data_IF_914315164842
#
_entry.id   IF_914315164842
#
_cell.length_a   1.000
_cell.length_b   1.000
_cell.length_c   1.000
_cell.angle_alpha   90.00
_cell.angle_beta   90.00
_cell.angle_gamma   90.00
#
_symmetry.space_group_name_H-M   'P 1'
#
loop_
_entity.id
_entity.type
_entity.pdbx_description
1 polymer ?
#
# COMPACT_ATOMS: atom_id res chain seq x y z
N UNK A 1 12.15 -23.44 -2.27
CA UNK A 1 11.11 -22.90 -1.35
C UNK A 1 11.91 -22.90 0.01
N UNK A 2 12.71 -24.28 0.41
CA UNK A 2 13.04 -23.73 1.89
C UNK A 2 14.03 -22.75 2.18
N UNK A 3 15.11 -22.78 1.32
CA UNK A 3 15.85 -21.55 1.52
C UNK A 3 15.23 -20.14 1.41
N UNK A 4 14.62 -19.74 0.72
CA UNK A 4 13.47 -18.38 0.60
C UNK A 4 12.61 -18.53 1.93
N UNK A 5 12.34 -19.41 2.32
CA UNK A 5 10.93 -19.27 3.78
C UNK A 5 12.45 -19.86 5.15
N UNK A 6 13.45 -19.77 4.72
CA UNK A 6 14.57 -19.51 5.88
C UNK A 6 14.98 -17.93 6.15
N UNK A 7 15.37 -17.61 4.90
CA UNK A 7 15.62 -15.83 4.76
C UNK A 7 14.60 -14.93 5.47
N UNK A 8 12.92 -15.72 4.95
CA UNK A 8 12.39 -15.01 5.53
C UNK A 8 12.14 -15.11 6.67
N UNK A 9 12.01 -15.79 7.77
CA UNK A 9 12.15 -16.15 9.34
C UNK A 9 13.29 -15.36 9.46
N UNK A 10 14.70 -15.63 9.32
CA UNK A 10 15.25 -15.09 9.86
C UNK A 10 15.47 -13.62 9.89
N UNK A 11 15.15 -12.88 8.49
CA UNK A 11 14.17 -11.29 8.35
C UNK A 11 13.11 -10.80 10.12
N UNK A 12 12.38 -12.06 9.47
CA UNK A 12 11.55 -11.59 10.75
C UNK A 12 11.80 -11.62 12.08
N UNK A 13 13.19 -12.48 12.27
CA UNK A 13 13.29 -13.00 13.63
C UNK A 13 14.59 -11.55 13.71
N UNK A 14 15.05 -10.90 13.05
CA UNK A 14 15.57 -9.79 13.25
C UNK A 14 15.05 -8.79 13.24
N UNK A 15 13.95 -8.65 12.95
CA UNK A 15 12.67 -7.33 13.18
C UNK A 15 12.26 -7.53 14.81
N UNK A 16 12.59 -8.81 15.15
CA UNK A 16 11.48 -9.19 16.07
C UNK A 16 12.64 -8.80 17.53
N UNK A 17 13.70 -9.05 16.88
CA UNK A 17 15.05 -8.18 18.39
C UNK A 17 15.05 -7.38 18.26
N UNK A 18 14.92 -6.43 16.71
CA UNK A 18 15.22 -4.91 17.10
C UNK A 18 14.44 -4.14 16.99
N UNK A 19 12.94 -4.49 16.99
CA UNK A 19 11.78 -3.97 17.40
C UNK A 19 10.92 -5.18 18.10
N UNK A 20 11.29 -5.13 19.93
CA UNK A 20 10.49 -5.96 20.52
C UNK A 20 9.18 -5.99 20.70
N UNK A 21 8.13 -6.87 20.38
CA UNK A 21 7.04 -7.07 20.31
C UNK A 21 6.09 -5.54 21.51
N UNK A 22 6.38 -5.19 23.35
CA UNK A 22 5.19 -4.82 23.82
C UNK A 22 6.24 -3.39 23.11
N UNK A 23 7.60 -3.19 23.72
CA UNK A 23 8.21 -1.82 23.66
C UNK A 23 7.51 -0.96 22.30
N UNK A 24 7.41 -1.80 20.96
CA UNK A 24 7.19 -1.77 20.06
C UNK A 24 5.77 -1.20 19.43
N UNK A 25 4.81 -1.48 19.86
CA UNK A 25 3.67 -1.77 20.42
C UNK A 25 3.35 -0.04 21.17
N UNK A 26 3.73 -0.16 22.23
CA UNK A 26 3.91 0.91 23.24
C UNK A 26 4.30 2.43 22.57
N UNK A 27 5.30 2.00 21.46
CA UNK A 27 5.55 3.14 21.55
C UNK A 27 4.88 3.43 20.03
N UNK A 28 4.17 2.62 18.90
CA UNK A 28 3.46 3.09 18.07
C UNK A 28 1.93 3.62 18.73
N UNK A 29 1.48 3.26 19.44
CA UNK A 29 0.17 3.79 20.03
C UNK A 29 0.87 5.46 20.61
N UNK A 30 2.04 5.42 21.48
CA UNK A 30 2.01 6.75 22.30
C UNK A 30 2.87 7.98 21.15
N UNK A 31 2.85 7.39 20.23
CA UNK A 31 3.61 8.74 18.82
C UNK A 31 2.32 8.24 17.54
N UNK A 32 1.06 7.75 17.74
CA UNK A 32 0.15 7.65 16.95
C UNK A 32 0.82 7.36 15.92
N UNK A 33 1.38 6.33 15.81
CA UNK A 33 2.33 5.01 14.47
C UNK A 33 2.99 6.35 13.37
N UNK A 34 3.83 7.22 14.31
CA UNK A 34 4.98 8.15 13.18
C UNK A 34 6.17 7.05 13.02
N UNK A 35 6.00 6.79 11.70
CA UNK A 35 6.95 5.91 11.08
C UNK A 35 8.23 6.52 11.39
N UNK A 36 8.57 8.12 11.24
CA UNK A 36 9.92 8.80 11.12
C UNK A 36 10.31 8.33 12.82
N UNK A 37 9.49 8.60 13.84
CA UNK A 37 10.01 8.92 15.00
C UNK A 37 10.08 6.92 15.61
N UNK A 38 9.28 6.44 14.81
CA UNK A 38 9.86 5.06 15.20
C UNK A 38 10.90 4.54 14.49
N UNK A 39 11.37 4.74 13.32
CA UNK A 39 12.76 4.49 12.17
C UNK A 39 13.73 4.95 13.40
N UNK A 40 13.81 5.94 13.87
CA UNK A 40 14.76 6.89 14.51
C UNK A 40 14.80 6.52 16.16
N UNK A 41 13.99 5.45 16.40
CA UNK A 41 13.86 5.05 18.06
C UNK A 41 14.16 3.44 17.70
N UNK A 42 14.34 2.76 17.05
CA UNK A 42 14.58 1.50 16.51
C UNK A 42 15.36 1.29 15.90
N UNK A 43 16.56 2.25 15.32
CA UNK A 43 17.07 2.54 13.82
C UNK A 43 16.78 1.35 12.83
N UNK A 44 15.67 1.60 12.49
CA UNK A 44 14.91 0.86 11.51
C UNK A 44 14.79 1.70 10.53
N UNK A 45 14.78 1.31 8.80
CA UNK A 45 14.55 1.78 8.10
C UNK A 45 12.64 1.70 7.66
N UNK A 46 12.10 1.91 6.76
CA UNK A 46 10.71 2.19 6.29
C UNK A 46 9.94 1.38 6.03
N UNK A 47 10.73 0.37 5.29
CA UNK A 47 10.11 -1.37 4.87
C UNK A 47 10.22 -2.05 6.11
N UNK A 48 11.21 -1.43 7.37
CA UNK A 48 11.53 -2.81 8.27
C UNK A 48 10.21 -2.31 9.34
N UNK A 49 10.06 -0.90 9.21
CA UNK A 49 8.81 -0.90 10.33
C UNK A 49 7.85 -0.66 9.81
N UNK A 50 7.68 -0.60 8.43
CA UNK A 50 5.83 -0.98 8.09
C UNK A 50 5.65 -2.76 8.01
N UNK A 51 6.95 -3.34 7.97
CA UNK A 51 6.68 -5.10 7.85
C UNK A 51 6.35 -4.77 9.41
N UNK A 52 7.32 -4.69 10.36
CA UNK A 52 6.67 -4.55 12.00
C UNK A 52 5.75 -4.70 12.16
N UNK A 53 5.16 -3.30 11.46
CA UNK A 53 3.47 -3.05 11.62
C UNK A 53 2.51 -4.12 11.27
N UNK A 54 2.53 -4.81 10.57
CA UNK A 54 1.50 -5.86 10.17
C UNK A 54 1.60 -6.82 11.46
N UNK A 55 2.49 -7.14 11.68
CA UNK A 55 2.67 -8.28 12.53
C UNK A 55 1.99 -7.89 14.20
N UNK A 56 1.81 -7.10 14.50
CA UNK A 56 1.17 -6.28 15.69
C UNK A 56 -0.10 -7.17 15.72
N UNK A 57 -0.14 -8.51 15.88
CA UNK A 57 -1.45 -9.00 16.17
C UNK A 57 -1.70 -10.36 17.03
N UNK A 58 -0.64 -9.93 18.37
CA UNK A 58 -0.94 -10.76 19.00
C UNK A 58 -2.43 -10.78 20.17
N UNK A 59 -2.83 -11.29 20.40
CA UNK A 59 -4.08 -11.54 21.52
C UNK A 59 -3.66 -10.78 22.44
N UNK A 60 -5.00 -9.63 22.99
CA UNK A 60 -5.09 -8.81 23.84
C UNK A 60 -3.99 -7.76 24.15
N UNK A 61 -2.88 -7.77 22.90
CA UNK A 61 -2.19 -6.57 23.04
C UNK A 61 -2.13 -6.38 21.11
N UNK A 62 -3.16 -5.80 20.47
CA UNK A 62 -3.12 -5.95 19.42
C UNK A 62 -2.78 -4.82 18.75
N UNK A 63 -1.96 -4.11 17.74
CA UNK A 63 -2.21 -3.23 16.68
C UNK A 63 -3.03 -2.73 16.15
N UNK A 64 -3.01 -1.87 14.88
CA UNK A 64 -4.09 -1.86 13.97
C UNK A 64 -3.58 -2.86 12.70
N UNK A 65 -4.70 -3.03 11.96
CA UNK A 65 -4.56 -4.68 10.96
C UNK A 65 -4.09 -3.96 9.45
N UNK A 66 -2.66 -3.43 9.77
CA UNK A 66 -2.52 -3.05 8.22
C UNK A 66 -2.01 -4.38 7.21
N UNK A 67 -2.46 -3.79 6.72
CA UNK A 67 -1.50 -4.61 5.21
C UNK A 67 -0.47 -3.71 4.60
N UNK A 68 0.82 -4.42 4.24
CA UNK A 68 2.05 -3.96 3.58
C UNK A 68 1.99 -4.37 2.23
N UNK A 69 2.37 -3.42 0.90
CA UNK A 69 3.20 -4.00 -0.25
C UNK A 69 4.04 -3.08 -1.16
N UNK A 70 4.90 -3.69 -1.62
CA UNK A 70 5.99 -3.24 -1.80
C UNK A 70 6.10 -3.62 -3.82
N UNK A 71 6.27 -2.81 -4.51
CA UNK A 71 5.98 -2.31 -6.12
C UNK A 71 7.54 -1.99 -6.63
N UNK A 72 7.86 -2.55 -7.80
CA UNK A 72 9.16 -2.15 -8.28
C UNK A 72 8.03 -0.77 -9.15
N UNK A 73 9.22 0.14 -9.87
CA UNK A 73 8.73 1.15 -11.19
C UNK A 73 7.95 0.62 -11.99
N UNK A 74 8.00 -1.08 -12.37
CA UNK A 74 7.06 -1.70 -13.34
C UNK A 74 5.62 -1.88 -12.79
N UNK A 75 5.31 -1.60 -11.12
CA UNK A 75 4.24 -1.88 -10.69
C UNK A 75 4.16 -3.33 -10.57
N UNK A 76 5.21 -4.01 -10.38
CA UNK A 76 5.40 -5.60 -10.01
C UNK A 76 5.35 -5.64 -8.17
N UNK A 77 4.57 -6.51 -7.71
CA UNK A 77 4.71 -6.50 -6.03
C UNK A 77 5.52 -7.74 -6.10
N UNK A 78 6.60 -7.44 -4.97
CA UNK A 78 7.90 -7.90 -4.48
C UNK A 78 7.97 -8.47 -3.20
N UNK A 79 6.35 -7.73 -2.39
CA UNK A 79 6.44 -8.51 -1.32
C UNK A 79 4.76 -7.79 -0.75
N UNK A 80 4.11 -8.63 -0.68
CA UNK A 80 2.88 -8.96 0.24
C UNK A 80 2.38 -9.40 1.61
N UNK A 81 2.28 -8.45 2.34
CA UNK A 81 1.62 -8.84 3.96
C UNK A 81 0.63 -8.31 3.82
N UNK A 82 -0.73 -9.32 4.04
CA UNK A 82 -2.03 -8.78 4.16
C UNK A 82 -2.06 -8.59 6.02
N UNK A 83 -1.43 -9.09 6.79
CA UNK A 83 -1.46 -9.40 8.00
C UNK A 83 -2.86 -9.82 7.94
N UNK A 84 -3.52 -9.05 9.64
CA UNK A 84 -4.96 -9.42 9.86
C UNK A 84 -5.72 -8.47 8.98
N UNK A 85 -5.77 -7.18 8.12
CA UNK A 85 -6.61 -6.59 7.27
C UNK A 85 -7.66 -6.72 6.40
N UNK A 86 -7.40 -8.17 5.97
CA UNK A 86 -8.35 -9.03 4.83
C UNK A 86 -8.24 -8.18 3.97
N UNK A 87 -7.58 -6.77 3.23
CA UNK A 87 -7.36 -5.84 2.69
C UNK A 87 -7.47 -6.42 1.21
N UNK A 88 -8.55 -6.47 -0.05
CA UNK A 88 -8.04 -7.02 -1.35
C UNK A 88 -6.88 -6.09 -1.81
N UNK A 89 -6.35 -5.13 -1.52
CA UNK A 89 -5.33 -4.02 -2.24
C UNK A 89 -4.17 -5.24 -1.75
N UNK A 90 -3.68 -5.89 -0.60
CA UNK A 90 -2.57 -6.60 -0.40
C UNK A 90 -2.84 -7.88 -1.43
N UNK A 91 -3.57 -8.05 -1.87
CA UNK A 91 -3.50 -9.36 -3.09
C UNK A 91 -3.44 -8.72 -4.59
N UNK A 92 -4.13 -7.62 -4.80
CA UNK A 92 -3.18 -6.76 -6.35
C UNK A 92 -1.84 -6.72 -6.52
N UNK A 93 -1.87 -6.79 -7.97
CA UNK A 93 -0.75 -6.74 -8.18
C UNK A 93 -0.53 -4.63 -8.42
N UNK A 94 -0.75 -3.87 -7.33
CA UNK A 94 -0.17 -2.51 -7.69
C UNK A 94 -0.75 -1.94 -8.73
N UNK A 95 -1.45 -2.49 -9.87
CA UNK A 95 -1.63 -2.14 -11.44
C UNK A 95 -2.74 -1.09 -11.38
N UNK A 96 -3.26 -0.31 -10.14
CA UNK A 96 -4.00 0.82 -10.61
C UNK A 96 -3.28 2.47 -10.81
N UNK A 97 -2.90 3.03 -11.89
CA UNK A 97 -1.98 4.14 -11.91
C UNK A 97 -2.39 5.19 -10.87
N UNK A 98 -3.63 5.10 -10.47
CA UNK A 98 -4.72 6.42 -9.53
C UNK A 98 -3.94 5.75 -8.09
N UNK A 99 -3.15 4.85 -7.36
CA UNK A 99 -2.85 4.68 -6.68
C UNK A 99 -1.65 5.24 -6.12
N UNK A 100 -1.07 6.14 -4.77
CA UNK A 100 -0.01 7.09 -4.35
C UNK A 100 0.98 5.67 -4.22
N UNK A 101 0.65 4.59 -4.51
CA UNK A 101 2.09 3.77 -4.22
C UNK A 101 2.78 4.01 -5.48
N UNK A 102 2.52 4.67 -6.87
CA UNK A 102 3.31 4.52 -7.82
C UNK A 102 3.77 6.04 -7.71
N UNK A 103 3.12 7.07 -7.67
CA UNK A 103 3.62 8.79 -7.39
C UNK A 103 4.56 8.04 -6.39
N UNK A 104 5.00 7.71 -5.47
CA UNK A 104 5.81 8.10 -4.12
C UNK A 104 7.09 7.55 -4.91
N UNK A 105 7.51 7.23 -6.05
CA UNK A 105 8.60 6.99 -6.34
C UNK A 105 8.95 8.76 -7.06
N UNK A 106 7.96 9.41 -7.86
CA UNK A 106 8.33 11.07 -7.85
C UNK A 106 8.94 11.87 -7.19
N UNK A 107 8.34 11.83 -5.70
CA UNK A 107 8.78 12.36 -4.50
C UNK A 107 9.82 11.46 -3.51
N UNK A 108 11.03 11.34 -4.30
CA UNK A 108 11.92 10.10 -3.27
C UNK A 108 11.94 10.30 -1.77
N UNK A 109 11.33 9.74 -0.72
CA UNK A 109 11.38 10.32 0.70
C UNK A 109 10.43 10.69 1.50
N UNK A 110 9.33 11.04 0.66
CA UNK A 110 8.24 11.82 1.46
C UNK A 110 7.32 10.43 1.35
N UNK A 111 6.33 10.92 2.57
CA UNK A 111 5.30 9.83 2.79
C UNK A 111 3.74 10.33 1.85
N UNK A 112 3.45 9.72 1.36
CA UNK A 112 2.30 9.92 0.33
C UNK A 112 0.97 9.66 0.94
N UNK A 113 -0.14 10.62 1.24
CA UNK A 113 -1.26 10.25 2.14
C UNK A 113 -2.54 10.04 0.99
N UNK A 114 -3.15 8.58 0.96
CA UNK A 114 -4.19 8.89 0.11
C UNK A 114 -5.35 7.84 0.63
N UNK A 115 -6.37 8.44 0.95
CA UNK A 115 -7.83 7.49 1.09
C UNK A 115 -8.20 7.08 -0.48
N UNK A 116 -8.38 5.83 -0.98
CA UNK A 116 -8.62 5.26 -1.62
C UNK A 116 -10.07 4.10 -2.00
N UNK A 117 -10.93 4.59 -2.86
CA UNK A 117 -12.17 3.65 -2.70
C UNK A 117 -12.31 2.34 -3.59
N UNK A 118 -12.45 1.43 -3.09
CA UNK A 118 -12.42 0.29 -4.07
C UNK A 118 -13.86 0.30 -4.66
N UNK A 119 -14.53 -0.23 -5.44
CA UNK A 119 -15.68 -0.60 -6.40
C UNK A 119 -17.08 -0.78 -5.52
N UNK A 120 -16.60 -1.49 -4.50
CA UNK A 120 -17.74 -1.99 -3.33
C UNK A 120 -17.76 -0.94 -2.39
N UNK A 121 -17.46 0.01 -2.53
CA UNK A 121 -17.19 0.85 -1.41
C UNK A 121 -16.80 1.29 -0.46
N UNK A 122 -15.76 -0.21 -0.25
CA UNK A 122 -14.58 0.06 0.79
C UNK A 122 -13.62 0.94 0.93
N UNK A 123 -13.69 1.92 2.24
CA UNK A 123 -12.62 2.58 1.85
C UNK A 123 -11.05 2.39 2.89
N UNK A 124 -9.96 2.62 2.08
CA UNK A 124 -8.74 2.59 2.67
C UNK A 124 -7.55 3.85 2.73
N UNK A 125 -7.07 4.14 3.67
CA UNK A 125 -6.13 5.09 4.31
C UNK A 125 -4.81 4.23 3.96
N UNK A 126 -3.73 4.58 2.83
CA UNK A 126 -2.59 4.30 2.80
C UNK A 126 -1.79 5.17 2.93
N UNK A 127 -0.32 5.04 3.22
CA UNK A 127 0.95 5.74 2.95
C UNK A 127 1.45 4.99 2.00
N UNK A 128 2.49 5.49 1.25
CA UNK A 128 3.56 5.14 0.13
C UNK A 128 4.55 5.79 0.42
N UNK A 129 5.86 5.46 0.18
CA UNK A 129 7.03 6.20 0.20
C UNK A 129 8.06 4.99 0.09
N UNK A 130 8.75 5.66 -1.27
CA UNK A 130 9.92 5.07 -2.17
C UNK A 130 11.09 4.61 -0.89
N UNK A 131 11.81 3.52 -1.23
CA UNK A 131 12.90 3.12 -0.43
C UNK A 131 13.77 2.57 -1.40
N UNK A 132 14.96 2.91 -0.57
CA UNK A 132 16.29 2.39 -1.78
C UNK A 132 17.12 1.68 -0.85
N UNK A 133 17.27 0.19 -0.97
CA UNK A 133 18.10 -0.74 -0.35
C UNK A 133 19.42 0.03 -0.57
N UNK A 134 20.27 -0.01 0.72
CA UNK A 134 22.08 0.21 0.54
C UNK A 134 22.19 -0.46 -1.01
N UNK A 135 22.59 0.73 -1.75
CA UNK A 135 23.64 0.72 -3.01
C UNK A 135 24.97 -0.48 -2.54
N UNK A 136 25.29 -1.40 -3.28
CA UNK A 136 26.34 -1.76 -3.59
C UNK A 136 27.70 -0.75 -3.94
N UNK A 137 28.70 -0.88 -4.75
CA UNK A 137 29.93 -0.11 -4.84
C UNK A 137 29.24 1.43 -5.57
N UNK A 138 29.87 2.27 -6.02
CA UNK A 138 29.69 3.44 -6.94
C UNK A 138 29.68 2.59 -8.71
N UNK A 139 28.54 3.06 -9.25
CA UNK A 139 28.20 2.39 -10.32
C UNK A 139 27.31 1.52 -10.72
N UNK A 140 26.75 1.34 -10.05
CA UNK A 140 25.81 -0.38 -9.60
C UNK A 140 24.34 0.46 -9.93
N UNK A 141 23.57 -0.51 -10.37
CA UNK A 141 21.98 0.09 -10.91
C UNK A 141 21.46 0.15 -9.50
N UNK A 142 21.11 1.17 -8.83
CA UNK A 142 20.11 1.19 -7.56
C UNK A 142 19.17 0.19 -8.01
N UNK A 143 18.48 -0.15 -6.85
CA UNK A 143 17.05 -0.87 -6.45
C UNK A 143 16.26 0.08 -6.30
N UNK A 144 15.15 0.79 -6.89
CA UNK A 144 14.05 1.36 -6.01
C UNK A 144 12.77 1.05 -5.83
N UNK A 145 12.09 0.83 -5.05
CA UNK A 145 10.81 0.29 -4.70
C UNK A 145 10.00 1.13 -4.04
N UNK A 146 8.45 1.14 -3.75
CA UNK A 146 7.81 2.22 -3.48
C UNK A 146 7.23 0.83 -2.60
N UNK A 147 6.90 1.23 -1.28
CA UNK A 147 6.53 0.35 0.11
C UNK A 147 5.36 1.49 0.72
N UNK A 148 3.94 0.61 0.29
CA UNK A 148 2.86 0.93 0.60
C UNK A 148 2.37 0.59 1.98
N UNK A 149 1.78 0.88 3.14
CA UNK A 149 1.44 0.27 4.39
C UNK A 149 0.04 0.91 4.37
N UNK A 150 -1.46 0.36 4.48
CA UNK A 150 -2.65 0.90 4.01
C UNK A 150 -3.18 -0.02 5.96
N UNK A 151 -4.00 0.81 5.70
CA UNK A 151 -5.38 0.08 6.59
C UNK A 151 -6.77 0.48 6.62
N UNK A 152 -7.85 -0.17 6.71
CA UNK A 152 -9.40 0.10 6.57
C UNK A 152 -9.50 1.86 7.12
N UNK A 153 -9.81 2.60 6.06
CA UNK A 153 -9.96 4.21 6.67
C UNK A 153 -11.15 4.52 7.85
N UNK A 154 -12.00 3.27 7.97
CA UNK A 154 -12.45 3.38 9.76
C UNK A 154 -11.91 3.03 10.70
N UNK A 155 -10.56 2.97 10.55
CA UNK A 155 -9.55 2.02 11.47
C UNK A 155 -8.10 3.25 11.68
N UNK A 156 -8.20 4.09 10.43
CA UNK A 156 -6.88 5.11 10.84
C UNK A 156 -7.34 6.28 12.02
N UNK A 157 -7.82 6.70 12.59
CA UNK A 157 -7.84 7.97 13.29
C UNK A 157 -7.23 7.73 14.04
N UNK A 158 -6.57 6.60 15.03
CA UNK A 158 -5.08 6.71 16.03
C UNK A 158 -3.50 7.27 14.73
N UNK A 159 -3.90 7.25 13.62
CA UNK A 159 -2.66 6.95 13.12
C UNK A 159 -2.52 8.95 12.98
N UNK A 160 -1.28 9.56 13.34
CA UNK A 160 -0.95 11.12 12.86
C UNK A 160 -1.15 11.30 11.84
N UNK A 161 -1.11 10.70 10.68
CA UNK A 161 -1.10 11.12 9.14
C UNK A 161 -2.64 11.29 8.71
N UNK A 162 -3.66 10.79 9.81
CA UNK A 162 -4.86 11.15 9.22
C UNK A 162 -5.59 12.15 10.21
N UNK A 163 -4.40 13.13 11.00
CA UNK A 163 -5.40 14.10 11.32
C UNK A 163 -5.59 15.12 10.25
N UNK A 164 -6.46 15.57 10.90
CA UNK A 164 -7.40 16.77 10.15
C UNK A 164 -8.14 16.50 8.73
N UNK A 165 -8.19 14.53 8.55
CA UNK A 165 -8.60 14.19 7.33
C UNK A 165 -10.10 13.44 7.51
N UNK A 166 -11.51 13.80 6.65
CA UNK A 166 -12.50 13.28 6.91
C UNK A 166 -12.26 11.87 6.22
N UNK A 167 -12.68 10.90 7.17
CA UNK A 167 -11.88 9.10 6.95
C UNK A 167 -13.19 8.78 5.94
N UNK A 168 -14.39 9.12 6.49
CA UNK A 168 -15.31 8.79 6.23
C UNK A 168 -16.38 9.22 5.04
N UNK A 169 -16.66 10.79 4.69
CA UNK A 169 -16.85 11.35 3.44
C UNK A 169 -16.41 11.91 3.10
N UNK A 170 -15.11 12.00 3.27
CA UNK A 170 -13.82 13.10 2.60
C UNK A 170 -13.56 12.64 1.30
N UNK A 171 -12.86 13.13 0.40
CA UNK A 171 -12.24 12.67 -0.65
C UNK A 171 -11.43 11.65 -0.86
N UNK A 172 -11.67 10.42 -1.72
CA UNK A 172 -11.12 9.17 -1.65
C UNK A 172 -10.68 8.91 -3.21
N UNK A 173 -10.23 8.61 -4.08
CA UNK A 173 -9.75 8.33 -5.32
C UNK A 173 -9.80 7.21 -5.39
N UNK A 174 -10.85 7.02 -6.39
CA UNK A 174 -11.63 5.75 -7.00
C UNK A 174 -10.45 4.43 -7.68
N UNK A 175 -10.05 3.60 -6.84
CA UNK A 175 -9.27 2.84 -7.40
C UNK A 175 -10.02 1.26 -7.61
N UNK A 176 -9.04 0.91 -8.83
CA UNK A 176 -9.68 -1.04 -8.64
C UNK A 176 -8.57 -1.63 -9.17
N UNK A 177 -8.90 -2.91 -8.44
CA UNK A 177 -8.02 -3.67 -8.34
C UNK A 177 -7.21 -4.54 -9.68
N UNK A 178 -7.26 -3.69 -10.73
CA UNK A 178 -5.99 -3.41 -12.30
C UNK A 178 -7.46 -3.81 -13.10
N UNK A 179 -7.08 -2.99 -14.52
CA UNK A 179 -7.76 -2.45 -15.14
C UNK A 179 -9.08 -3.47 -15.98
N UNK A 180 -8.53 -4.49 -16.06
CA UNK A 180 -9.36 -5.91 -16.55
C UNK A 180 -9.70 -6.37 -15.47
N UNK A 181 -10.36 -6.36 -14.19
CA UNK A 181 -10.88 -6.67 -12.54
C UNK A 181 -12.07 -5.62 -12.65
N UNK A 182 -11.52 -3.81 -13.24
CA UNK A 182 -12.46 -3.16 -12.84
C UNK A 182 -12.97 -2.54 -14.49
N UNK A 183 -14.60 -1.96 -13.14
CA UNK A 183 -15.68 -2.15 -13.87
C UNK A 183 -16.47 -0.32 -14.16
N UNK A 184 -14.92 0.24 -13.43
CA UNK A 184 -15.81 1.72 -13.84
C UNK A 184 -15.68 2.42 -14.73
N UNK A 185 -16.40 2.91 -15.48
CA UNK A 185 -16.56 3.40 -17.02
C UNK A 185 -16.17 4.88 -17.24
N UNK A 186 -15.77 5.79 -15.96
CA UNK A 186 -15.21 7.00 -16.14
C UNK A 186 -14.11 7.52 -15.58
N UNK A 187 -12.94 5.91 -15.97
CA UNK A 187 -11.72 6.16 -15.49
C UNK A 187 -10.75 6.77 -16.76
N UNK A 188 -10.33 8.12 -16.66
CA UNK A 188 -9.69 8.44 -17.49
C UNK A 188 -8.12 7.69 -17.25
N UNK A 189 -7.81 7.21 -16.67
CA UNK A 189 -6.19 6.38 -16.66
C UNK A 189 -6.57 5.02 -17.07
N UNK A 190 -7.49 4.47 -17.26
CA UNK A 190 -7.61 2.99 -17.77
C UNK A 190 -7.09 3.22 -19.39
N UNK A 191 -6.12 1.94 -19.08
CA UNK A 191 -5.28 1.33 -19.86
C UNK A 191 -5.78 -0.14 -20.77
N UNK A 192 -6.24 -0.42 -20.19
CA UNK A 192 -6.76 -2.24 -20.42
C UNK A 192 -8.71 -2.27 -20.29
N UNK A 193 -8.75 -2.75 -21.72
CA UNK A 193 -10.73 -3.22 -21.26
C UNK A 193 -10.76 -4.42 -20.40
N UNK A 194 -12.01 -4.08 -19.88
CA UNK A 194 -12.12 -5.24 -18.08
C UNK A 194 -12.80 -6.45 -19.40
N UNK A 195 -12.37 -7.56 -18.72
CA UNK A 195 -12.22 -8.96 -18.71
C UNK A 195 -13.47 -9.74 -18.79
N UNK A 196 -13.48 -9.87 -19.93
CA UNK A 196 -15.62 -10.67 -20.28
C UNK A 196 -16.36 -9.55 -20.07
N UNK A 197 -16.49 -8.29 -20.98
CA UNK A 197 -17.20 -7.31 -20.87
C UNK A 197 -16.83 -7.02 -22.32
N UNK A 198 -18.56 -6.63 -23.08
CA UNK A 198 -18.36 -6.57 -24.62
C UNK A 198 -18.07 -5.17 -24.79
N UNK A 199 -17.40 -4.53 -25.69
CA UNK A 199 -16.68 -3.46 -25.98
C UNK A 199 -17.86 -2.70 -26.59
N UNK A 200 -18.23 -1.12 -26.20
CA UNK A 200 -19.30 -0.66 -26.59
C UNK A 200 -18.75 0.35 -27.52
N UNK A 201 -18.68 1.07 -28.97
CA UNK A 201 -17.93 2.06 -29.80
C UNK A 201 -19.14 2.81 -30.23
N UNK A 202 -18.91 4.14 -30.04
CA UNK A 202 -19.76 5.18 -30.19
C UNK A 202 -18.98 6.33 -30.92
N UNK A 203 -19.09 6.19 -32.65
CA UNK A 203 -18.10 7.44 -33.09
C UNK A 203 -18.03 8.71 -33.22
N UNK A 204 -19.45 8.61 -32.53
CA UNK A 204 -19.89 10.44 -32.28
C UNK A 204 -19.58 10.59 -30.81
N UNK A 205 -19.33 10.14 -30.28
CA UNK A 205 -18.89 10.42 -28.56
C UNK A 205 -17.67 10.45 -28.59
N UNK A 206 -16.57 10.78 -27.78
CA UNK A 206 -15.49 11.03 -27.30
C UNK A 206 -15.57 10.70 -25.35
N UNK A 207 -15.47 9.66 -25.57
CA UNK A 207 -15.02 9.11 -23.84
C UNK A 207 -14.21 9.45 -23.02
N UNK A 208 -13.82 9.28 -21.98
CA UNK A 208 -12.38 10.00 -20.94
C UNK A 208 -11.85 8.53 -21.61
N UNK A 209 -12.36 7.38 -21.70
CA UNK A 209 -11.50 6.25 -21.71
C UNK A 209 -11.97 5.26 -23.40
N UNK A 210 -11.25 5.23 -24.25
CA UNK A 210 -11.43 4.65 -25.38
C UNK A 210 -11.70 2.60 -25.12
N UNK A 211 -11.69 2.57 -23.73
CA UNK A 211 -12.67 1.29 -23.30
C UNK A 211 -13.94 1.67 -22.93
N UNK A 212 -15.01 1.85 -23.60
CA UNK A 212 -16.41 2.02 -23.24
C UNK A 212 -16.88 0.57 -23.49
N UNK A 213 -17.98 0.07 -22.33
CA UNK A 213 -18.38 -1.03 -22.56
C UNK A 213 -19.88 -1.47 -21.69
N UNK A 214 -20.68 -2.33 -22.17
CA UNK A 214 -21.58 -2.07 -21.53
C UNK A 214 -21.52 -2.81 -20.19
N UNK A 215 -22.46 -2.11 -18.94
CA UNK A 215 -22.98 -1.71 -18.01
C UNK A 215 -23.96 -3.41 -18.16
N UNK A 216 -24.22 -4.13 -16.95
CA UNK A 216 -24.93 -4.84 -16.81
C UNK A 216 -25.72 -4.39 -16.24
#
# INVERSE_FOLDING_TARGET
GERMFRRHLNGYFAAAVMMPYGRFHRACEATGYDIHILQRRFGAGFEQVAHRLTTLQRVGARGLPFFMLRIDRAGQASKRYAGASGSPLASMDGRCPLWSVHHAFDDAGDIHKQIVELEDGQRWFSLARTVRPQAGMAGDVVAEFSVCLGVEASLAAPLVYARGIDLENGPATPVGLGCRQCLRNDCSQRSQPPAGRVLTFNERERGLSPFSFAAD
#
